data_IF_983574421722
#
_entry.id   IF_983574421722
#
_cell.length_a   1.000
_cell.length_b   1.000
_cell.length_c   1.000
_cell.angle_alpha   90.00
_cell.angle_beta   90.00
_cell.angle_gamma   90.00
#
_symmetry.space_group_name_H-M   'P 1'
#
loop_
_entity.id
_entity.type
_entity.pdbx_description
1 polymer ?
#
# COMPACT_ATOMS: atom_id res chain seq x y z
N UNK A 1 -6.91 -77.96 96.27
CA UNK A 1 -6.67 -77.24 94.97
C UNK A 1 -6.36 -75.94 95.39
N UNK A 2 -5.09 -75.73 95.41
CA UNK A 2 -4.49 -74.57 95.70
C UNK A 2 -4.27 -73.47 94.91
N UNK A 3 -4.99 -72.56 94.85
CA UNK A 3 -4.66 -71.17 93.92
C UNK A 3 -3.83 -70.56 94.37
N UNK A 4 -2.30 -70.55 93.96
CA UNK A 4 -1.06 -69.35 94.08
C UNK A 4 -1.33 -67.98 94.22
N UNK A 5 -1.84 -66.98 95.21
CA UNK A 5 -2.05 -65.47 94.74
C UNK A 5 -0.93 -65.31 94.53
N UNK A 6 0.01 -64.71 93.28
CA UNK A 6 0.98 -64.06 93.04
C UNK A 6 0.59 -62.56 93.82
N UNK A 7 1.42 -62.05 94.77
CA UNK A 7 0.82 -60.73 95.38
C UNK A 7 2.18 -60.02 94.20
N UNK A 8 1.74 -58.90 93.60
CA UNK A 8 2.58 -57.86 92.67
C UNK A 8 2.74 -57.30 93.44
N UNK A 9 4.18 -56.15 93.54
CA UNK A 9 4.17 -55.11 94.55
C UNK A 9 3.25 -53.87 93.32
N UNK A 10 3.05 -52.53 94.15
CA UNK A 10 2.20 -51.47 92.83
C UNK A 10 3.42 -50.87 92.49
N UNK A 11 2.34 -50.46 91.02
CA UNK A 11 3.69 -49.98 90.14
C UNK A 11 3.92 -49.03 90.56
N UNK A 12 4.91 -47.77 91.06
CA UNK A 12 4.82 -46.73 90.86
C UNK A 12 4.82 -45.82 89.54
N UNK A 13 4.05 -44.83 89.44
CA UNK A 13 3.92 -43.89 88.57
C UNK A 13 5.16 -43.26 88.17
N UNK A 14 5.57 -43.08 87.79
CA UNK A 14 6.57 -42.26 86.85
C UNK A 14 6.60 -40.50 86.80
N UNK A 15 6.16 -39.51 87.61
CA UNK A 15 5.85 -38.49 86.94
C UNK A 15 6.74 -38.02 86.39
N UNK A 16 6.57 -37.91 85.15
CA UNK A 16 7.50 -36.99 84.05
C UNK A 16 7.94 -35.99 84.14
N UNK A 17 8.78 -35.48 85.25
CA UNK A 17 9.19 -34.38 84.70
C UNK A 17 8.83 -33.36 83.44
N UNK A 18 8.34 -31.94 83.38
CA UNK A 18 8.06 -31.38 82.25
C UNK A 18 9.70 -30.73 82.13
N UNK A 19 10.70 -30.98 81.47
CA UNK A 19 11.81 -30.08 81.29
C UNK A 19 10.92 -28.89 80.91
N UNK A 20 11.14 -27.80 81.63
CA UNK A 20 11.19 -26.64 81.53
C UNK A 20 12.16 -25.96 80.91
N UNK A 21 11.72 -25.18 79.59
CA UNK A 21 13.10 -25.11 78.37
C UNK A 21 13.71 -23.97 79.36
N UNK A 22 14.66 -23.88 79.30
CA UNK A 22 15.55 -22.84 80.03
C UNK A 22 14.86 -21.20 79.33
N UNK A 23 14.98 -20.48 80.12
CA UNK A 23 14.30 -18.91 79.90
C UNK A 23 15.14 -18.46 78.38
N UNK A 24 16.56 -18.47 78.37
CA UNK A 24 17.48 -18.38 77.02
C UNK A 24 17.18 -18.87 75.71
N UNK A 25 16.51 -20.30 75.90
CA UNK A 25 16.24 -20.74 74.33
C UNK A 25 15.07 -20.38 73.45
N UNK A 26 14.08 -19.73 74.22
CA UNK A 26 13.25 -18.91 73.67
C UNK A 26 13.47 -17.59 72.89
N UNK A 27 14.28 -17.02 72.83
CA UNK A 27 14.83 -15.91 72.49
C UNK A 27 15.74 -16.21 71.61
N UNK A 28 16.32 -16.91 71.66
CA UNK A 28 17.22 -17.56 70.20
C UNK A 28 16.67 -18.36 69.40
N UNK A 29 15.72 -18.85 69.67
CA UNK A 29 14.79 -19.61 69.10
C UNK A 29 13.78 -18.35 68.02
N UNK A 30 13.44 -17.47 68.52
CA UNK A 30 12.61 -16.15 67.89
C UNK A 30 13.58 -15.54 67.77
N UNK A 31 14.97 -15.43 67.66
CA UNK A 31 16.08 -14.84 66.71
C UNK A 31 16.15 -15.76 65.24
N UNK A 32 16.27 -16.76 66.07
CA UNK A 32 17.14 -17.76 64.77
C UNK A 32 15.95 -18.08 63.65
N UNK A 33 14.31 -17.58 64.37
CA UNK A 33 12.84 -17.62 63.07
C UNK A 33 13.11 -16.46 62.23
N UNK A 34 13.18 -15.40 63.18
CA UNK A 34 13.59 -13.89 62.54
C UNK A 34 14.59 -13.94 61.47
N UNK A 35 15.84 -14.20 61.62
CA UNK A 35 16.87 -14.22 60.61
C UNK A 35 16.91 -15.41 59.13
N UNK A 36 16.00 -16.41 59.75
CA UNK A 36 15.34 -17.22 58.90
C UNK A 36 13.98 -16.98 57.63
N UNK A 37 13.05 -15.90 58.40
CA UNK A 37 12.29 -14.98 57.54
C UNK A 37 13.13 -14.25 56.79
N UNK A 38 14.35 -13.11 57.53
CA UNK A 38 14.97 -12.60 56.65
C UNK A 38 15.46 -12.93 55.60
N UNK A 39 16.36 -14.00 55.79
CA UNK A 39 16.80 -15.00 54.46
C UNK A 39 16.04 -15.64 53.56
N UNK A 40 14.90 -15.56 54.23
CA UNK A 40 13.69 -16.31 53.05
C UNK A 40 13.25 -15.09 51.93
N UNK A 41 13.00 -13.74 52.93
CA UNK A 41 12.47 -12.48 52.91
C UNK A 41 13.85 -12.20 51.04
N UNK A 42 14.84 -11.89 52.00
CA UNK A 42 16.09 -11.67 50.45
C UNK A 42 16.86 -12.57 49.73
N UNK A 43 16.39 -14.06 50.04
CA UNK A 43 16.52 -15.25 49.21
C UNK A 43 15.41 -15.23 48.00
N UNK A 44 13.84 -14.67 48.49
CA UNK A 44 13.10 -14.64 47.52
C UNK A 44 12.75 -13.00 46.48
N UNK A 45 13.00 -12.45 47.06
CA UNK A 45 13.11 -10.68 46.70
C UNK A 45 14.28 -10.54 46.05
N UNK A 46 15.80 -11.14 46.41
CA UNK A 46 16.77 -10.67 45.80
C UNK A 46 17.52 -11.58 44.65
N UNK A 47 17.52 -13.01 45.38
CA UNK A 47 17.61 -14.08 44.73
C UNK A 47 17.24 -14.73 43.88
N UNK A 48 15.87 -15.22 43.93
CA UNK A 48 14.87 -15.23 42.85
C UNK A 48 14.72 -14.31 42.05
N UNK A 49 15.51 -14.58 40.27
CA UNK A 49 15.13 -13.83 39.37
C UNK A 49 13.55 -13.39 38.91
N UNK A 50 13.26 -12.31 39.36
CA UNK A 50 12.22 -11.63 38.83
C UNK A 50 12.06 -12.23 37.06
N UNK A 51 10.59 -13.80 36.80
CA UNK A 51 10.62 -13.51 35.53
C UNK A 51 9.61 -12.77 35.04
N UNK A 52 10.12 -11.94 33.76
CA UNK A 52 9.52 -11.45 33.49
C UNK A 52 8.57 -12.01 32.41
N UNK A 53 7.22 -11.89 32.03
CA UNK A 53 6.42 -12.56 31.01
C UNK A 53 5.76 -11.72 30.40
N UNK A 54 6.27 -11.80 28.81
CA UNK A 54 5.68 -10.96 27.32
C UNK A 54 4.69 -11.96 26.87
N UNK A 55 3.70 -11.48 26.78
CA UNK A 55 2.53 -12.30 26.20
C UNK A 55 2.37 -11.95 24.64
N UNK A 56 2.60 -10.64 24.04
CA UNK A 56 2.34 -10.30 22.88
C UNK A 56 3.80 -9.38 22.51
N UNK A 57 4.43 -9.44 21.35
CA UNK A 57 4.77 -8.51 20.57
C UNK A 57 4.01 -8.14 19.29
N UNK A 58 3.18 -6.91 19.40
CA UNK A 58 2.59 -6.51 17.67
C UNK A 58 3.30 -5.24 17.11
N UNK A 59 3.14 -5.43 16.24
CA UNK A 59 3.58 -4.56 15.10
C UNK A 59 1.94 -3.48 14.73
N UNK A 60 1.74 -2.30 15.28
CA UNK A 60 0.44 -1.82 15.10
C UNK A 60 0.35 -0.54 13.87
N UNK A 61 1.78 0.06 13.98
CA UNK A 61 1.78 0.92 12.47
C UNK A 61 2.86 0.69 11.87
N UNK A 62 2.76 0.87 10.58
CA UNK A 62 4.36 0.69 9.89
C UNK A 62 4.26 1.78 8.78
N UNK A 63 5.53 2.50 8.98
CA UNK A 63 5.73 3.64 8.14
C UNK A 63 7.24 3.31 6.69
N UNK A 64 7.55 4.28 6.31
CA UNK A 64 8.65 3.79 5.36
C UNK A 64 9.97 3.91 6.16
N UNK A 65 10.11 4.77 7.26
CA UNK A 65 11.08 4.87 8.09
C UNK A 65 11.11 4.71 9.81
N UNK A 66 9.43 4.15 10.30
CA UNK A 66 9.48 3.78 11.61
C UNK A 66 7.93 2.13 11.23
N UNK A 67 8.30 2.11 12.64
CA UNK A 67 7.45 1.03 12.80
C UNK A 67 6.97 1.25 14.35
N UNK A 68 6.05 1.12 14.64
CA UNK A 68 5.22 1.42 16.09
C UNK A 68 4.61 -0.19 16.91
N UNK A 69 5.18 -0.32 17.91
CA UNK A 69 5.16 -1.42 18.61
C UNK A 69 4.14 -1.76 19.82
N UNK A 70 3.69 -2.72 19.70
CA UNK A 70 2.55 -2.62 21.36
C UNK A 70 2.96 -3.81 21.73
N UNK A 71 3.20 -3.76 23.46
CA UNK A 71 3.62 -5.35 23.80
C UNK A 71 2.63 -5.83 24.77
N UNK A 72 2.31 -6.19 25.22
CA UNK A 72 1.41 -6.92 26.00
C UNK A 72 2.31 -7.62 26.94
N UNK A 73 2.31 -7.53 28.43
CA UNK A 73 3.17 -8.01 29.24
C UNK A 73 2.09 -8.41 30.40
N UNK A 74 2.37 -9.56 31.34
CA UNK A 74 1.63 -9.72 32.59
C UNK A 74 1.88 -8.29 33.58
N UNK A 75 0.88 -8.54 34.66
CA UNK A 75 0.85 -8.06 35.69
C UNK A 75 2.27 -7.28 36.33
N UNK A 76 3.56 -8.65 36.35
CA UNK A 76 4.08 -8.76 37.14
C UNK A 76 5.68 -8.76 36.74
N UNK A 77 5.26 -7.83 35.24
CA UNK A 77 6.58 -7.46 34.15
C UNK A 77 7.19 -6.91 35.29
N UNK A 78 8.58 -7.56 34.83
CA UNK A 78 9.18 -6.46 35.48
C UNK A 78 10.33 -5.45 34.62
N UNK A 79 10.77 -4.45 34.35
CA UNK A 79 11.34 -3.43 33.58
C UNK A 79 12.13 -4.12 31.95
N UNK A 80 12.01 -4.38 31.25
CA UNK A 80 12.70 -4.63 29.88
C UNK A 80 12.91 -4.02 28.73
N UNK A 81 14.08 -3.97 27.97
CA UNK A 81 14.09 -3.34 26.66
C UNK A 81 13.47 -3.64 25.80
N UNK A 82 13.12 -3.25 24.27
CA UNK A 82 12.71 -3.30 23.03
C UNK A 82 13.70 -2.94 22.20
N UNK A 83 14.60 -4.45 21.60
CA UNK A 83 15.18 -4.13 20.28
C UNK A 83 14.83 -4.22 19.07
N UNK A 84 15.23 -2.88 18.25
CA UNK A 84 14.50 -3.21 16.81
C UNK A 84 15.86 -3.30 15.80
N UNK A 85 16.10 -4.60 15.45
CA UNK A 85 17.45 -4.63 14.45
C UNK A 85 17.10 -5.12 13.19
N UNK A 86 18.17 -4.97 12.19
CA UNK A 86 17.88 -5.48 10.70
C UNK A 86 18.90 -6.44 10.73
N UNK A 87 19.13 -7.34 9.27
CA UNK A 87 19.68 -8.70 9.19
C UNK A 87 21.27 -7.69 8.82
N UNK A 88 21.31 -6.33 8.73
CA UNK A 88 23.20 -6.15 9.05
C UNK A 88 23.60 -5.72 9.90
N UNK A 89 22.73 -5.74 11.34
CA UNK A 89 23.15 -5.55 12.79
C UNK A 89 23.04 -3.89 13.25
N UNK A 90 22.51 -3.11 12.23
CA UNK A 90 21.57 -2.06 12.68
C UNK A 90 20.77 -2.18 13.72
N UNK A 91 20.87 -1.62 14.74
CA UNK A 91 19.92 -1.84 16.12
C UNK A 91 19.93 -0.70 16.72
N UNK A 92 18.32 -0.43 16.90
CA UNK A 92 18.01 0.37 17.93
C UNK A 92 17.29 -0.12 19.33
N UNK A 93 17.23 0.52 20.38
CA UNK A 93 17.37 -0.03 21.64
C UNK A 93 16.14 0.80 22.61
N UNK A 94 15.10 0.52 23.18
CA UNK A 94 14.54 1.22 23.75
C UNK A 94 13.94 0.53 25.15
N UNK A 95 13.54 1.62 26.40
CA UNK A 95 13.06 1.15 27.15
C UNK A 95 11.77 0.80 27.20
N UNK A 96 11.26 0.06 27.86
CA UNK A 96 9.84 -1.03 28.05
C UNK A 96 8.57 0.09 29.04
N UNK A 97 8.09 1.17 28.38
CA UNK A 97 6.50 1.69 29.18
C UNK A 97 5.83 0.22 29.17
N UNK A 98 5.03 0.35 30.35
CA UNK A 98 3.70 -0.58 30.01
C UNK A 98 2.64 0.18 29.66
N UNK A 99 1.87 -0.37 28.96
CA UNK A 99 0.36 0.45 28.12
C UNK A 99 0.88 1.77 26.84
N UNK A 100 2.15 2.19 26.69
CA UNK A 100 2.20 2.91 25.49
C UNK A 100 2.89 1.99 24.05
N UNK A 101 2.48 2.49 23.58
CA UNK A 101 2.94 2.26 22.08
C UNK A 101 4.19 2.97 21.73
N UNK A 102 5.20 2.28 21.38
CA UNK A 102 6.69 2.35 21.18
C UNK A 102 6.82 1.97 19.40
N UNK A 103 7.49 3.50 19.30
CA UNK A 103 7.68 4.02 18.09
C UNK A 103 9.41 3.42 17.52
N UNK A 104 9.88 3.19 16.42
CA UNK A 104 11.43 2.80 16.06
C UNK A 104 11.39 3.58 15.32
N UNK A 105 12.12 4.84 15.28
CA UNK A 105 12.08 6.42 14.15
C UNK A 105 13.14 5.87 13.49
N UNK A 106 13.70 6.26 11.90
CA UNK A 106 14.78 6.53 11.11
C UNK A 106 15.19 5.51 10.82
N UNK A 107 14.18 4.29 10.57
CA UNK A 107 14.24 3.00 10.06
C UNK A 107 15.17 3.23 8.41
N UNK A 108 15.54 2.16 7.67
CA UNK A 108 15.48 2.09 6.28
C UNK A 108 14.58 1.87 5.67
N UNK A 109 13.66 2.72 4.41
CA UNK A 109 12.73 2.10 3.57
C UNK A 109 12.86 0.60 3.24
N UNK A 110 11.69 -0.18 3.24
CA UNK A 110 11.84 -1.53 2.33
C UNK A 110 12.43 -2.57 3.04
N UNK A 111 12.95 -2.37 4.71
CA UNK A 111 13.56 -3.05 4.95
C UNK A 111 12.93 -3.73 5.98
N UNK A 112 13.61 -5.21 6.40
CA UNK A 112 12.92 -6.04 7.36
C UNK A 112 13.41 -6.01 8.47
N UNK A 113 12.65 -6.21 9.64
CA UNK A 113 13.08 -5.82 10.91
C UNK A 113 12.76 -6.92 11.76
N UNK A 114 13.67 -7.19 12.86
CA UNK A 114 13.37 -7.80 13.75
C UNK A 114 13.11 -7.19 15.45
N UNK A 115 11.72 -7.17 16.15
CA UNK A 115 11.47 -6.50 17.19
C UNK A 115 11.65 -7.98 18.24
N UNK A 116 12.53 -7.40 19.44
CA UNK A 116 12.86 -8.14 20.15
C UNK A 116 12.59 -7.90 21.65
N UNK A 117 11.72 -8.26 22.85
CA UNK A 117 11.39 -7.84 24.01
C UNK A 117 12.99 -8.28 24.50
N UNK A 118 14.23 -7.27 25.14
CA UNK A 118 15.11 -7.72 25.64
C UNK A 118 15.39 -8.15 27.29
N UNK A 119 15.43 -8.88 28.66
CA UNK A 119 15.81 -9.10 29.51
C UNK A 119 16.45 -8.18 29.92
N UNK A 120 16.78 -7.25 31.10
CA UNK A 120 17.27 -6.07 31.67
C UNK A 120 18.57 -7.51 32.42
N UNK A 121 19.67 -7.21 32.53
CA UNK A 121 20.80 -7.84 33.36
C UNK A 121 20.50 -8.60 35.20
N UNK A 122 20.64 -9.94 34.52
CA UNK A 122 20.25 -10.37 35.94
C UNK A 122 18.55 -10.80 35.45
N UNK A 123 17.87 -10.82 34.97
CA UNK A 123 16.25 -11.09 34.61
C UNK A 123 15.98 -12.00 33.66
N UNK A 124 14.89 -12.75 33.52
CA UNK A 124 14.53 -14.05 32.87
C UNK A 124 13.32 -13.70 32.45
N UNK A 125 13.52 -13.72 31.11
CA UNK A 125 11.57 -13.63 30.06
C UNK A 125 11.16 -14.85 30.17
N UNK A 126 10.04 -14.98 29.77
CA UNK A 126 9.23 -15.90 29.25
C UNK A 126 7.95 -15.32 28.29
N UNK A 127 7.51 -16.55 27.29
CA UNK A 127 6.29 -15.71 26.39
C UNK A 127 6.60 -15.83 25.46
N UNK A 128 6.09 -14.95 24.34
CA UNK A 128 6.05 -14.48 23.18
C UNK A 128 6.84 -12.91 23.18
N UNK A 129 8.21 -12.91 23.13
CA UNK A 129 9.09 -11.83 23.15
C UNK A 129 9.15 -11.22 21.72
N UNK A 130 8.89 -12.13 20.66
CA UNK A 130 9.41 -11.89 19.38
C UNK A 130 8.77 -11.47 17.94
N UNK A 131 8.46 -10.13 17.08
CA UNK A 131 7.95 -10.13 16.35
C UNK A 131 8.99 -9.70 14.91
N UNK A 132 8.23 -9.72 13.82
CA UNK A 132 9.13 -9.09 12.56
C UNK A 132 7.83 -8.54 11.66
N UNK A 133 8.78 -7.37 11.13
CA UNK A 133 7.92 -6.80 10.31
C UNK A 133 8.97 -5.51 9.36
N UNK A 134 8.21 -5.13 7.85
CA UNK A 134 9.32 -4.26 6.96
C UNK A 134 8.38 -3.09 7.00
N UNK A 135 9.25 -2.32 7.10
CA UNK A 135 8.93 -1.06 6.49
C UNK A 135 8.86 -0.99 5.45
N UNK A 136 7.90 0.28 4.70
CA UNK A 136 7.33 0.49 3.40
C UNK A 136 8.17 0.76 2.62
N UNK A 137 8.45 0.09 1.61
CA UNK A 137 9.77 0.76 0.16
C UNK A 137 9.19 2.07 -0.39
N UNK A 138 9.48 2.61 -0.76
CA UNK A 138 9.33 4.23 -1.38
C UNK A 138 9.73 4.27 -2.69
N UNK A 139 8.94 4.33 -3.53
CA UNK A 139 9.66 4.66 -4.95
C UNK A 139 8.89 5.88 -5.26
N UNK A 140 9.90 7.07 -5.05
CA UNK A 140 9.87 8.14 -5.73
C UNK A 140 9.51 8.50 -7.35
N UNK A 141 8.37 9.46 -7.95
CA UNK A 141 8.24 9.29 -9.38
C UNK A 141 8.96 10.86 -9.67
N UNK A 142 9.50 11.24 -10.38
CA UNK A 142 10.29 11.82 -10.93
C UNK A 142 9.17 13.13 -12.38
N UNK A 143 8.37 12.06 -12.70
CA UNK A 143 8.02 12.75 -13.93
C UNK A 143 6.49 11.61 -14.09
N UNK A 144 5.00 12.17 -14.25
CA UNK A 144 3.81 11.39 -15.18
C UNK A 144 2.94 12.52 -15.66
N UNK A 145 3.00 11.70 -17.10
CA UNK A 145 2.75 12.68 -18.31
C UNK A 145 1.66 11.63 -18.59
N UNK A 146 0.45 12.85 -19.00
CA UNK A 146 -0.72 12.27 -20.03
C UNK A 146 -0.97 12.94 -21.24
N UNK A 147 -0.25 12.40 -22.36
CA UNK A 147 -0.52 12.98 -23.97
C UNK A 147 -1.83 12.47 -24.61
N UNK A 148 -2.77 13.19 -25.01
CA UNK A 148 -3.83 12.54 -25.97
C UNK A 148 -3.28 12.49 -27.14
N UNK A 149 -3.96 11.01 -27.77
CA UNK A 149 -3.48 10.38 -28.89
C UNK A 149 -4.66 10.34 -29.92
N UNK A 150 -5.53 10.17 -29.43
CA UNK A 150 -7.01 10.90 -29.98
C UNK A 150 -7.85 11.36 -29.15
N UNK A 151 -9.09 11.60 -30.04
CA UNK A 151 -10.31 11.84 -28.92
C UNK A 151 -10.77 11.00 -27.79
N UNK A 152 -10.70 9.70 -27.63
CA UNK A 152 -10.91 9.05 -27.15
C UNK A 152 -9.75 7.86 -26.39
N UNK A 153 -8.70 8.30 -26.94
CA UNK A 153 -7.42 7.62 -26.34
C UNK A 153 -6.60 8.66 -25.23
N UNK A 154 -5.50 8.06 -24.50
CA UNK A 154 -4.14 8.81 -24.24
C UNK A 154 -3.33 8.05 -23.72
N UNK A 155 -1.99 8.57 -23.91
CA UNK A 155 -0.46 7.88 -23.46
C UNK A 155 -0.15 8.37 -22.46
N UNK A 156 -0.01 7.41 -21.37
CA UNK A 156 0.46 7.75 -19.90
C UNK A 156 1.87 7.17 -19.96
N UNK A 157 3.01 8.40 -19.47
CA UNK A 157 4.08 8.05 -19.32
C UNK A 157 4.80 8.40 -18.13
N UNK A 158 5.15 7.50 -16.79
CA UNK A 158 6.47 7.92 -16.09
C UNK A 158 8.04 8.11 -16.16
N UNK A 159 8.02 8.28 -15.29
CA UNK A 159 9.99 8.32 -14.79
C UNK A 159 10.14 7.74 -13.28
N UNK A 160 10.82 6.73 -12.84
CA UNK A 160 10.94 6.30 -11.42
C UNK A 160 12.62 7.52 -11.38
N UNK A 161 12.50 8.39 -10.43
CA UNK A 161 13.69 8.83 -9.63
C UNK A 161 14.75 7.81 -8.86
N UNK A 162 13.99 7.74 -7.98
CA UNK A 162 14.62 6.86 -6.66
C UNK A 162 13.59 5.76 -6.27
N UNK A 163 14.07 4.31 -5.50
CA UNK A 163 13.40 3.28 -5.22
C UNK A 163 13.19 1.93 -6.30
N UNK A 164 12.18 0.78 -5.67
CA UNK A 164 12.06 -0.59 -6.37
C UNK A 164 11.10 0.22 -7.43
N UNK A 165 11.23 -0.75 -8.88
CA UNK A 165 10.62 -0.84 -9.98
C UNK A 165 9.73 -1.74 -9.64
N UNK A 166 8.69 -2.17 -9.83
CA UNK A 166 7.46 -3.13 -10.01
C UNK A 166 7.58 -3.69 -11.78
N UNK A 167 6.98 -5.08 -11.34
CA UNK A 167 6.98 -6.17 -12.55
C UNK A 167 5.27 -5.18 -13.24
N UNK A 168 4.53 -4.97 -12.32
CA UNK A 168 3.47 -4.08 -12.74
C UNK A 168 3.14 -3.02 -11.84
N UNK A 169 2.44 -1.84 -13.01
CA UNK A 169 1.56 -0.79 -12.07
C UNK A 169 0.29 -0.91 -12.22
N UNK A 170 -0.56 -0.09 -11.12
CA UNK A 170 -1.85 0.46 -11.80
C UNK A 170 -1.60 2.14 -11.69
N UNK A 171 -2.84 2.28 -12.74
CA UNK A 171 -3.11 3.73 -12.82
C UNK A 171 -4.46 3.77 -12.05
N UNK A 172 -5.10 4.78 -11.76
CA UNK A 172 -6.56 5.00 -11.23
C UNK A 172 -7.11 6.05 -12.47
N UNK A 173 -7.92 6.60 -13.16
CA UNK A 173 -8.62 7.54 -13.57
C UNK A 173 -9.76 7.80 -13.23
N UNK A 174 -10.40 8.81 -13.06
CA UNK A 174 -11.59 9.62 -12.80
C UNK A 174 -11.69 10.89 -13.67
N UNK A 175 -13.14 11.16 -14.38
CA UNK A 175 -13.50 12.60 -15.17
C UNK A 175 -14.67 12.54 -13.98
N UNK A 176 -15.24 13.98 -14.15
CA UNK A 176 -16.31 14.54 -13.55
C UNK A 176 -17.74 13.87 -13.86
N UNK A 177 -18.39 13.23 -13.26
CA UNK A 177 -19.48 12.33 -13.22
C UNK A 177 -19.02 11.31 -13.89
N UNK A 178 -18.32 10.56 -14.15
CA UNK A 178 -17.94 9.13 -14.68
C UNK A 178 -17.22 8.58 -13.13
N UNK A 179 -17.35 7.31 -13.14
CA UNK A 179 -16.89 6.38 -11.63
C UNK A 179 -15.49 6.06 -12.67
N UNK A 180 -14.76 6.20 -10.90
CA UNK A 180 -13.22 5.89 -11.12
C UNK A 180 -13.15 4.14 -11.59
N UNK A 181 -11.91 4.28 -12.92
CA UNK A 181 -11.42 3.11 -13.17
C UNK A 181 -10.35 2.98 -13.03
N UNK A 182 -9.67 1.55 -13.01
CA UNK A 182 -8.45 1.60 -12.92
C UNK A 182 -7.29 0.49 -14.61
N UNK A 183 -6.77 0.68 -14.70
CA UNK A 183 -5.64 -0.18 -15.22
C UNK A 183 -4.57 -0.46 -15.10
N UNK A 184 -4.39 -1.95 -14.97
CA UNK A 184 -2.89 -2.49 -14.29
C UNK A 184 -1.93 -3.14 -15.90
N UNK A 185 -1.06 -2.56 -15.88
CA UNK A 185 -0.10 -2.93 -16.82
C UNK A 185 1.62 -2.79 -16.41
N UNK A 186 2.38 -3.03 -17.36
CA UNK A 186 3.79 -3.57 -17.05
C UNK A 186 4.28 -2.53 -17.79
N UNK A 187 5.49 -2.17 -17.23
CA UNK A 187 6.66 -1.38 -17.80
C UNK A 187 6.13 0.07 -17.47
N UNK A 188 6.75 1.50 -18.16
CA UNK A 188 6.22 2.68 -17.59
C UNK A 188 5.48 3.62 -18.72
N UNK A 189 4.79 2.33 -19.83
CA UNK A 189 4.14 3.44 -20.47
C UNK A 189 2.54 2.51 -20.87
N UNK A 190 1.54 3.41 -20.84
CA UNK A 190 -0.07 2.58 -20.88
C UNK A 190 -0.64 3.66 -22.02
N UNK A 191 -1.04 2.97 -22.88
CA UNK A 191 -2.40 3.95 -23.45
C UNK A 191 -3.58 3.36 -22.95
N UNK A 192 -4.50 4.22 -22.69
CA UNK A 192 -5.86 4.18 -22.23
C UNK A 192 -6.90 4.40 -22.98
N UNK A 193 -7.83 3.86 -23.36
CA UNK A 193 -8.90 3.79 -24.40
C UNK A 193 -9.94 4.20 -24.02
N UNK A 194 -11.00 4.62 -24.78
CA UNK A 194 -12.69 4.83 -24.28
C UNK A 194 -12.88 5.93 -23.08
N UNK A 195 -11.72 6.67 -23.33
CA UNK A 195 -11.91 7.85 -22.52
C UNK A 195 -13.25 8.53 -23.45
N UNK A 196 -13.87 9.59 -22.61
CA UNK A 196 -14.79 10.47 -23.08
C UNK A 196 -14.14 11.98 -23.38
N UNK A 197 -14.82 12.41 -24.58
CA UNK A 197 -14.01 13.59 -25.49
C UNK A 197 -15.12 15.20 -24.84
N UNK A 198 -13.88 16.37 -24.48
CA UNK A 198 -14.37 17.15 -23.75
C UNK A 198 -14.46 17.05 -22.46
N UNK A 199 -14.03 16.14 -22.11
CA UNK A 199 -13.71 16.36 -20.45
C UNK A 199 -12.26 16.24 -20.16
N UNK A 200 -12.21 16.57 -18.25
CA UNK A 200 -11.09 16.44 -17.13
C UNK A 200 -11.11 15.09 -17.01
N UNK A 201 -10.17 14.91 -17.09
CA UNK A 201 -9.66 13.87 -16.71
C UNK A 201 -8.01 13.46 -15.55
N UNK A 202 -8.07 13.49 -14.41
CA UNK A 202 -7.32 12.70 -13.41
C UNK A 202 -6.62 11.74 -13.43
N UNK A 203 -5.75 11.60 -13.70
CA UNK A 203 -4.72 10.02 -13.65
C UNK A 203 -4.04 10.18 -12.35
N UNK A 204 -4.06 8.81 -11.64
CA UNK A 204 -3.36 8.36 -10.48
C UNK A 204 -2.33 7.25 -10.83
N UNK A 205 -1.30 6.90 -10.15
CA UNK A 205 -0.62 5.69 -10.13
C UNK A 205 -1.08 5.43 -8.39
N UNK A 206 -1.63 4.60 -8.69
CA UNK A 206 -1.77 3.75 -7.40
C UNK A 206 -0.27 2.66 -6.53
N UNK A 207 -0.12 2.66 -5.91
CA UNK A 207 1.38 1.94 -4.80
C UNK A 207 0.57 0.74 -4.82
N UNK A 208 1.71 0.16 -5.03
CA UNK A 208 1.57 -1.53 -5.00
C UNK A 208 1.68 -1.63 -3.19
N UNK A 209 1.18 -2.90 -2.68
CA UNK A 209 1.34 -3.25 -1.59
C UNK A 209 2.43 -3.15 -0.38
N UNK A 210 2.40 -2.75 0.64
CA UNK A 210 3.75 -2.08 1.36
C UNK A 210 4.51 -1.27 0.67
N UNK A 211 4.22 -0.17 0.05
CA UNK A 211 4.54 0.30 -0.88
C UNK A 211 4.29 2.35 -0.89
N UNK A 212 4.89 2.99 -0.74
CA UNK A 212 4.45 4.41 -0.75
C UNK A 212 4.95 5.22 -1.75
N UNK A 213 4.71 5.82 -2.57
CA UNK A 213 4.68 6.23 -3.71
C UNK A 213 4.60 7.84 -3.61
N UNK A 214 5.67 8.71 -3.97
CA UNK A 214 5.85 9.89 -3.97
C UNK A 214 6.38 10.93 -4.83
N UNK A 215 6.24 12.33 -4.58
CA UNK A 215 6.56 13.25 -6.55
C UNK A 215 5.67 12.81 -6.99
N UNK A 216 5.91 13.06 -8.18
CA UNK A 216 4.67 13.43 -9.40
C UNK A 216 3.65 12.06 -9.71
N UNK A 217 2.79 11.82 -8.74
CA UNK A 217 2.03 10.74 -9.08
C UNK A 217 0.49 10.73 -9.23
N UNK A 218 0.44 11.85 -9.97
CA UNK A 218 -0.83 12.46 -10.53
C UNK A 218 -1.02 13.45 -11.55
N UNK A 219 -1.56 13.27 -12.60
CA UNK A 219 -1.57 14.20 -13.69
C UNK A 219 -2.54 14.13 -14.26
N UNK A 220 -3.37 15.88 -14.23
CA UNK A 220 -4.51 16.01 -15.22
C UNK A 220 -4.51 15.54 -16.86
N UNK A 221 -5.43 15.49 -17.46
CA UNK A 221 -5.61 15.44 -18.70
C UNK A 221 -7.47 16.01 -19.45
N UNK A 222 -7.06 17.43 -20.31
CA UNK A 222 -8.33 17.47 -20.93
C UNK A 222 -8.36 16.99 -21.94
N UNK A 223 -9.14 16.14 -22.67
CA UNK A 223 -9.34 15.39 -23.97
C UNK A 223 -10.10 16.74 -24.64
N UNK A 224 -9.57 16.08 -25.78
CA UNK A 224 -9.90 17.11 -27.19
C UNK A 224 -11.69 17.20 -27.68
N UNK A 225 -12.34 18.22 -27.43
CA UNK A 225 -13.67 18.15 -28.25
C UNK A 225 -13.75 17.39 -29.17
N UNK A 226 -14.98 17.37 -29.59
CA UNK A 226 -15.38 16.46 -30.78
C UNK A 226 -15.74 17.59 -31.70
N UNK A 227 -15.48 17.25 -33.43
CA UNK A 227 -16.42 17.89 -34.05
C UNK A 227 -17.30 17.00 -34.52
N UNK A 228 -18.29 17.14 -35.09
CA UNK A 228 -19.18 16.34 -35.53
C UNK A 228 -19.46 17.51 -37.11
N UNK A 229 -19.48 16.94 -38.46
CA UNK A 229 -19.93 17.15 -39.63
C UNK A 229 -21.53 16.72 -39.63
N UNK A 230 -22.39 18.22 -40.03
CA UNK A 230 -23.64 18.17 -40.36
C UNK A 230 -23.73 17.54 -41.81
N UNK A 231 -24.39 16.42 -42.01
CA UNK A 231 -24.42 15.92 -43.12
C UNK A 231 -25.21 16.02 -44.12
N UNK A 232 -26.33 17.33 -43.31
CA UNK A 232 -27.57 17.91 -44.08
C UNK A 232 -26.65 19.34 -45.37
N UNK A 233 -25.89 19.50 -44.10
CA UNK A 233 -24.86 20.76 -45.09
C UNK A 233 -24.10 20.95 -45.72
N UNK A 234 -23.49 19.05 -46.31
CA UNK A 234 -22.86 18.92 -47.41
C UNK A 234 -23.42 19.33 -49.11
N UNK A 235 -22.50 20.36 -49.26
CA UNK A 235 -23.16 20.52 -50.70
C UNK A 235 -21.90 20.27 -51.79
N UNK A 236 -21.93 19.61 -52.81
CA UNK A 236 -21.12 19.19 -53.98
C UNK A 236 -21.86 19.92 -55.22
N UNK A 237 -20.50 20.37 -55.57
CA UNK A 237 -21.13 21.74 -57.18
C UNK A 237 -19.95 20.76 -57.75
N UNK A 238 -20.76 19.61 -59.10
CA UNK A 238 -19.95 18.67 -60.49
C UNK A 238 -20.30 19.46 -61.68
N UNK A 239 -18.58 19.77 -62.22
CA UNK A 239 -19.11 20.11 -63.19
C UNK A 239 -18.06 18.34 -64.35
N UNK A 240 -18.04 18.68 -65.68
CA UNK A 240 -17.60 17.52 -66.41
C UNK A 240 -16.34 16.52 -65.89
N UNK A 241 -15.09 17.74 -65.23
CA UNK A 241 -13.81 17.21 -64.95
C UNK A 241 -13.41 17.70 -63.20
N UNK A 242 -14.12 18.12 -63.11
CA UNK A 242 -14.22 18.41 -61.22
C UNK A 242 -15.66 17.95 -60.22
N UNK A 243 -14.73 18.02 -58.95
CA UNK A 243 -15.96 18.34 -57.85
C UNK A 243 -15.53 19.39 -56.65
N UNK A 244 -16.21 20.26 -56.52
CA UNK A 244 -16.20 20.81 -55.27
C UNK A 244 -17.17 20.71 -54.26
N UNK A 245 -16.48 20.50 -53.03
CA UNK A 245 -17.62 19.78 -51.71
C UNK A 245 -17.34 21.36 -50.74
N UNK A 246 -18.26 21.44 -50.38
CA UNK A 246 -18.51 22.14 -49.03
C UNK A 246 -19.26 21.77 -47.81
N UNK A 247 -19.15 21.98 -46.55
CA UNK A 247 -19.68 21.84 -45.42
C UNK A 247 -20.15 22.78 -44.46
N UNK A 248 -20.84 22.12 -43.39
CA UNK A 248 -20.74 22.32 -41.81
C UNK A 248 -20.45 21.69 -40.86
N UNK A 249 -20.10 22.07 -39.83
CA UNK A 249 -19.44 21.37 -38.87
C UNK A 249 -20.27 21.99 -37.31
N UNK A 250 -20.37 20.80 -36.11
CA UNK A 250 -20.32 21.33 -34.80
C UNK A 250 -19.13 21.18 -34.03
N UNK A 251 -18.79 21.93 -32.92
CA UNK A 251 -17.96 21.70 -32.71
C UNK A 251 -16.93 22.85 -32.85
N UNK A 252 -15.46 22.25 -31.94
CA UNK A 252 -14.66 23.23 -32.47
C UNK A 252 -13.76 22.58 -33.70
N UNK A 253 -13.30 23.64 -34.27
CA UNK A 253 -12.64 23.66 -35.71
C UNK A 253 -11.47 22.66 -35.84
N UNK A 254 -11.48 21.21 -36.33
CA UNK A 254 -10.13 20.76 -36.71
C UNK A 254 -9.26 21.28 -37.35
N UNK A 255 -7.78 20.83 -36.80
CA UNK A 255 -6.28 21.41 -37.32
C UNK A 255 -6.73 21.04 -38.68
N UNK A 256 -7.14 19.98 -39.57
CA UNK A 256 -7.36 19.75 -40.94
C UNK A 256 -8.35 18.69 -41.12
N UNK A 257 -8.92 18.92 -42.30
CA UNK A 257 -9.95 17.86 -42.77
C UNK A 257 -9.31 16.92 -43.43
N UNK A 258 -9.22 15.42 -43.82
CA UNK A 258 -8.85 15.08 -45.07
C UNK A 258 -10.03 14.34 -45.28
N UNK A 259 -9.51 14.70 -46.79
CA UNK A 259 -10.93 14.24 -47.67
C UNK A 259 -10.33 13.32 -48.92
N UNK A 260 -10.83 12.52 -48.80
CA UNK A 260 -10.54 11.18 -49.66
C UNK A 260 -11.41 10.90 -51.16
N UNK A 261 -11.32 10.90 -51.96
CA UNK A 261 -12.10 10.41 -53.66
C UNK A 261 -11.51 9.26 -54.28
N UNK A 262 -12.43 8.27 -54.44
CA UNK A 262 -11.79 7.22 -54.94
C UNK A 262 -12.83 6.77 -55.66
N UNK A 263 -12.43 6.01 -57.14
CA UNK A 263 -13.89 5.01 -57.62
C UNK A 263 -13.14 3.51 -57.88
N UNK A 264 -14.32 2.93 -58.28
CA UNK A 264 -14.17 1.74 -58.67
C UNK A 264 -13.05 0.79 -59.66
N UNK A 265 -12.18 1.83 -60.53
CA UNK A 265 -11.15 1.74 -61.09
C UNK A 265 -9.67 1.35 -60.67
N UNK A 266 -10.04 1.96 -58.91
CA UNK A 266 -8.52 1.99 -58.77
C UNK A 266 -8.03 3.32 -57.94
N UNK A 267 -8.85 4.43 -59.16
CA UNK A 267 -8.51 6.36 -58.55
C UNK A 267 -8.34 6.18 -56.89
N UNK A 268 -7.19 6.92 -56.38
CA UNK A 268 -7.89 7.79 -55.23
C UNK A 268 -6.87 8.97 -54.83
N UNK A 269 -7.37 10.18 -54.69
CA UNK A 269 -6.65 10.89 -54.45
C UNK A 269 -7.49 11.45 -52.92
N UNK A 270 -6.33 11.80 -52.04
CA UNK A 270 -6.61 12.24 -50.74
C UNK A 270 -6.08 13.53 -50.78
N UNK A 271 -6.81 14.82 -50.29
CA UNK A 271 -6.17 16.27 -49.92
C UNK A 271 -6.83 16.39 -48.41
N UNK A 272 -5.33 17.28 -47.87
CA UNK A 272 -5.74 17.89 -46.46
C UNK A 272 -6.23 19.51 -46.47
N UNK A 273 -7.20 19.49 -45.98
CA UNK A 273 -7.59 20.87 -45.83
C UNK A 273 -7.54 21.43 -44.55
N UNK A 274 -7.45 23.04 -44.41
CA UNK A 274 -7.85 23.60 -42.94
C UNK A 274 -9.25 24.12 -42.86
N UNK A 275 -10.18 24.60 -44.46
CA UNK A 275 -11.26 24.54 -44.07
C UNK A 275 -12.08 23.98 -44.74
N UNK A 276 -13.40 24.12 -44.67
CA UNK A 276 -14.76 22.99 -44.71
C UNK A 276 -14.83 22.37 -46.35
N UNK A 277 -14.17 23.49 -46.98
CA UNK A 277 -14.19 23.01 -48.51
C UNK A 277 -12.84 21.98 -49.45
N UNK A 278 -12.96 21.57 -50.45
CA UNK A 278 -12.38 21.05 -50.88
C UNK A 278 -12.90 20.99 -52.65
N UNK A 279 -11.61 20.92 -53.67
CA UNK A 279 -12.03 20.93 -54.64
C UNK A 279 -11.19 19.90 -55.71
N UNK A 280 -11.75 18.90 -55.89
CA UNK A 280 -11.17 17.32 -57.13
C UNK A 280 -10.82 17.73 -58.65
N UNK A 281 -10.21 18.00 -58.99
CA UNK A 281 -9.78 18.29 -60.71
C UNK A 281 -9.67 17.03 -60.97
N UNK A 282 -9.91 17.32 -62.74
CA UNK A 282 -9.31 16.03 -63.63
C UNK A 282 -10.19 14.61 -63.32
N UNK A 283 -11.52 14.70 -63.01
CA UNK A 283 -12.36 13.75 -62.94
C UNK A 283 -12.92 12.95 -63.99
N UNK A 284 -13.26 12.14 -63.82
CA UNK A 284 -13.93 11.04 -65.50
C UNK A 284 -15.07 11.54 -65.40
N UNK A 285 -15.74 11.99 -66.36
CA UNK A 285 -17.62 12.04 -66.94
C UNK A 285 -18.43 11.01 -66.37
N UNK A 286 -19.06 10.90 -65.68
CA UNK A 286 -19.86 9.59 -65.78
C UNK A 286 -19.43 8.13 -64.85
N UNK A 287 -18.49 8.81 -64.36
CA UNK A 287 -17.49 8.06 -63.22
C UNK A 287 -17.89 7.96 -62.01
N UNK A 288 -18.75 6.85 -61.47
CA UNK A 288 -19.11 7.07 -59.64
C UNK A 288 -17.72 7.40 -58.68
N UNK A 289 -18.06 8.27 -57.89
CA UNK A 289 -17.02 8.00 -57.03
C UNK A 289 -17.34 7.91 -55.41
N UNK A 290 -17.13 7.60 -54.91
CA UNK A 290 -16.88 7.42 -53.09
C UNK A 290 -16.34 8.51 -52.35
N UNK A 291 -16.69 9.46 -51.86
CA UNK A 291 -16.24 10.33 -51.17
C UNK A 291 -16.14 10.44 -49.90
N UNK A 292 -14.87 10.37 -48.99
CA UNK A 292 -14.69 10.34 -47.38
C UNK A 292 -14.21 11.71 -46.82
N UNK A 293 -14.87 12.32 -45.91
CA UNK A 293 -14.04 13.56 -45.24
C UNK A 293 -14.42 13.27 -43.55
N UNK A 294 -12.91 13.08 -43.47
CA UNK A 294 -13.08 12.73 -41.54
C UNK A 294 -11.91 13.76 -41.11
N UNK A 295 -11.60 14.09 -39.81
CA UNK A 295 -10.53 14.57 -39.40
C UNK A 295 -10.20 14.22 -37.97
N UNK A 296 -9.14 14.53 -37.72
CA UNK A 296 -8.19 13.36 -36.06
C UNK A 296 -9.52 13.66 -35.16
N UNK A 297 -10.33 14.85 -34.95
CA UNK A 297 -11.37 14.74 -33.73
C UNK A 297 -12.76 14.11 -33.93
N UNK A 298 -12.90 14.08 -35.11
CA UNK A 298 -13.95 13.11 -35.47
C UNK A 298 -15.00 11.69 -34.86
N UNK A 299 -15.67 11.83 -34.67
CA UNK A 299 -15.68 10.21 -33.58
C UNK A 299 -15.93 8.95 -34.91
N UNK A 300 -16.29 9.40 -36.10
CA UNK A 300 -16.76 8.63 -37.54
C UNK A 300 -16.29 9.90 -38.52
N UNK A 301 -15.64 9.24 -39.92
CA UNK A 301 -16.00 9.70 -41.03
C UNK A 301 -17.38 9.87 -42.26
N UNK A 302 -17.53 10.62 -42.54
CA UNK A 302 -18.30 10.91 -43.31
C UNK A 302 -18.14 10.67 -44.58
N UNK A 303 -19.47 9.18 -45.13
CA UNK A 303 -18.90 8.96 -46.64
C UNK A 303 -20.16 9.22 -47.39
N UNK A 304 -20.14 9.69 -48.91
CA UNK A 304 -21.06 9.51 -49.83
C UNK A 304 -21.04 8.88 -51.32
N UNK A 305 -21.84 8.79 -52.27
CA UNK A 305 -21.26 8.52 -53.81
C UNK A 305 -21.69 9.77 -54.30
N UNK A 306 -20.77 9.94 -55.60
CA UNK A 306 -21.15 11.03 -56.38
C UNK A 306 -21.15 10.50 -58.29
N UNK A 307 -21.91 10.63 -58.74
CA UNK A 307 -21.58 10.60 -60.42
C UNK A 307 -21.35 11.42 -61.12
#
# INVERSE_FOLDING_TARGET
EDELKINLPPRGQRRKKKASMPKWILPVLIGAAALAAIAAAVWFFVIVPSVTRVDSVAVTDIGTDYLTVQIESGEESGAFDVTCSDAYGNQSRKAYTAGEDMTFDSLMPGTQYTIEAVPLEGKKMTGSYSATASTFAETKILSFTATPISITQAELNFIIQDGPDFDSWTVSYEAAGVEAKTVTFSGHSVVISDLLSDSEYTFTLLAPDNTLLTGAISTPLSTVPTVELLPDSVAIALSSSSAILTWQYDGDAPEKWVVTITDKAGFEETQEVTAPNVTFENLVSGTEYEIVISAPTMLSSYAMNVT
#
